data_IF_376675370190
#
_entry.id   IF_376675370190
#
_cell.length_a   1.000
_cell.length_b   1.000
_cell.length_c   1.000
_cell.angle_alpha   90.00
_cell.angle_beta   90.00
_cell.angle_gamma   90.00
#
_symmetry.space_group_name_H-M   'P 1'
#
loop_
_entity.id
_entity.type
_entity.pdbx_description
1 polymer ?
#
# COMPACT_ATOMS: atom_id res chain seq x y z
N UNK A 1 -8.56 9.44 22.64
CA UNK A 1 -8.00 7.80 22.12
C UNK A 1 -6.63 7.78 22.64
N UNK A 2 -6.18 6.99 23.38
CA UNK A 2 -5.01 6.25 23.75
C UNK A 2 -4.43 5.34 22.20
N UNK A 3 -3.49 5.09 22.18
CA UNK A 3 -2.50 4.32 20.96
C UNK A 3 -3.78 2.76 20.89
N UNK A 4 -3.65 1.94 22.61
CA UNK A 4 -4.29 1.55 22.53
C UNK A 4 -5.86 0.99 21.77
N UNK A 5 -7.06 2.37 21.90
CA UNK A 5 -8.18 2.41 21.78
C UNK A 5 -7.72 2.31 20.05
N UNK A 6 -7.21 3.12 19.36
CA UNK A 6 -6.73 2.91 18.14
C UNK A 6 -6.09 1.74 17.40
N UNK A 7 -5.25 1.01 18.19
CA UNK A 7 -5.25 -0.40 17.54
C UNK A 7 -6.56 -1.08 17.83
N UNK A 8 -7.06 -1.56 18.88
CA UNK A 8 -8.68 -2.14 18.70
C UNK A 8 -9.18 -1.93 17.67
N UNK A 9 -9.60 -0.58 17.31
CA UNK A 9 -10.28 -0.03 16.32
C UNK A 9 -9.92 -0.72 14.86
N UNK A 10 -8.45 -0.57 14.81
CA UNK A 10 -8.36 -1.12 13.34
C UNK A 10 -8.30 -2.73 13.27
N UNK A 11 -7.99 -3.30 14.50
CA UNK A 11 -8.23 -4.66 14.65
C UNK A 11 -9.73 -5.05 14.37
N UNK A 12 -10.74 -4.58 15.02
CA UNK A 12 -12.19 -4.31 14.37
C UNK A 12 -12.26 -4.27 12.74
N UNK A 13 -12.04 -2.84 12.29
CA UNK A 13 -12.16 -2.96 11.11
C UNK A 13 -11.78 -3.65 10.22
N UNK A 14 -10.88 -4.87 10.22
CA UNK A 14 -10.60 -5.50 9.37
C UNK A 14 -10.34 -6.69 9.76
N UNK A 15 -11.20 -7.04 10.61
CA UNK A 15 -11.25 -8.39 11.30
C UNK A 15 -11.65 -9.80 9.74
N UNK A 16 -12.81 -8.98 8.73
CA UNK A 16 -12.80 -9.61 7.63
C UNK A 16 -12.06 -9.33 6.41
N UNK A 17 -10.96 -8.81 6.46
CA UNK A 17 -10.10 -8.02 5.25
C UNK A 17 -9.37 -9.50 5.08
N UNK A 18 -9.67 -9.62 3.80
CA UNK A 18 -8.99 -10.76 2.75
C UNK A 18 -7.67 -10.17 2.55
N UNK A 19 -6.46 -10.88 3.02
CA UNK A 19 -5.44 -10.34 2.24
C UNK A 19 -5.40 -10.04 0.63
N UNK A 20 -4.68 -8.92 0.34
CA UNK A 20 -4.22 -8.82 -0.90
C UNK A 20 -3.71 -9.92 -1.43
N UNK A 21 -4.00 -10.47 -3.26
CA UNK A 21 -3.33 -11.32 -3.67
C UNK A 21 -1.71 -11.18 -3.64
N UNK A 22 -1.04 -11.54 -3.46
CA UNK A 22 0.37 -11.28 -3.80
C UNK A 22 0.82 -11.13 -5.39
N UNK A 23 0.76 -9.76 -5.38
CA UNK A 23 1.22 -8.72 -6.69
C UNK A 23 3.11 -8.58 -6.85
N UNK A 24 3.28 -8.79 -8.52
CA UNK A 24 4.68 -7.82 -8.40
C UNK A 24 4.55 -6.52 -8.87
N UNK A 25 5.65 -6.44 -7.89
CA UNK A 25 5.59 -4.38 -7.23
C UNK A 25 5.66 -3.28 -8.90
N UNK A 26 5.62 -4.47 -10.16
CA UNK A 26 5.40 -3.74 -11.98
C UNK A 26 3.63 -3.41 -12.06
N UNK A 27 2.91 -4.47 -11.16
CA UNK A 27 1.00 -4.02 -11.51
C UNK A 27 1.14 -2.81 -10.29
N UNK A 28 1.83 -2.91 -9.65
CA UNK A 28 1.42 -1.30 -8.67
C UNK A 28 2.00 0.02 -9.44
N UNK A 29 3.15 -0.03 -9.80
CA UNK A 29 3.41 1.10 -10.77
C UNK A 29 2.42 1.29 -11.98
N UNK A 30 2.34 0.20 -12.84
CA UNK A 30 1.44 0.38 -13.72
C UNK A 30 -0.06 0.81 -13.52
N UNK A 31 -0.48 0.66 -12.52
CA UNK A 31 -1.51 1.46 -11.69
C UNK A 31 -1.82 2.81 -11.55
N UNK A 32 -0.42 3.17 -10.61
CA UNK A 32 -0.42 4.45 -10.82
C UNK A 32 -0.02 5.33 -11.88
N UNK A 33 0.31 5.07 -12.61
CA UNK A 33 0.49 5.42 -14.28
C UNK A 33 -0.69 5.62 -15.19
N UNK A 34 -1.75 4.51 -14.55
CA UNK A 34 -2.62 4.48 -15.61
C UNK A 34 -3.49 5.53 -14.46
N UNK A 35 -3.46 6.14 -13.20
CA UNK A 35 -4.22 6.96 -12.38
C UNK A 35 -4.02 8.29 -13.31
N UNK A 36 -2.92 8.51 -13.63
CA UNK A 36 -2.53 9.46 -14.01
C UNK A 36 -1.33 10.74 -13.11
N UNK A 37 -0.56 9.89 -12.42
CA UNK A 37 0.39 10.31 -11.85
C UNK A 37 1.51 10.63 -13.10
N UNK A 38 2.00 11.61 -12.76
CA UNK A 38 2.96 12.26 -13.77
C UNK A 38 4.19 11.42 -13.59
N UNK A 39 4.79 11.13 -12.31
CA UNK A 39 5.76 10.64 -12.17
C UNK A 39 5.61 9.56 -11.08
N UNK A 40 6.06 7.97 -11.41
CA UNK A 40 5.52 7.06 -10.60
C UNK A 40 6.86 5.87 -10.59
N UNK A 41 7.48 5.82 -9.06
CA UNK A 41 8.71 4.86 -8.98
C UNK A 41 8.80 3.71 -7.60
N UNK A 42 9.94 3.44 -7.64
CA UNK A 42 9.87 2.70 -6.28
C UNK A 42 10.91 4.10 -5.89
N UNK A 43 10.63 4.18 -4.46
CA UNK A 43 12.02 4.93 -4.00
C UNK A 43 12.56 4.30 -2.68
N UNK A 44 11.77 3.13 -2.22
CA UNK A 44 12.70 2.42 -1.06
C UNK A 44 12.64 0.79 -1.83
N UNK A 45 13.60 -0.38 -1.35
CA UNK A 45 13.16 -1.62 -1.31
C UNK A 45 14.18 -2.01 -0.05
N UNK A 46 13.39 -3.55 0.27
CA UNK A 46 14.32 -4.13 1.22
C UNK A 46 13.43 -5.51 0.58
N UNK A 47 14.35 -6.95 0.39
CA UNK A 47 13.68 -8.09 -0.41
C UNK A 47 12.55 -7.37 -1.08
N UNK A 48 11.35 -8.13 -0.93
CA UNK A 48 10.19 -8.37 -1.42
C UNK A 48 9.38 -7.05 -1.20
N UNK A 49 9.89 -5.94 -0.12
CA UNK A 49 9.14 -5.22 0.16
C UNK A 49 9.13 -3.66 -0.49
N UNK A 50 8.53 -3.18 -1.06
CA UNK A 50 8.66 -2.02 -1.63
C UNK A 50 7.59 -0.84 -1.09
N UNK A 51 8.55 0.42 -0.92
CA UNK A 51 8.07 1.80 -0.98
C UNK A 51 7.36 2.07 -2.07
N UNK A 52 6.62 2.40 -3.51
CA UNK A 52 6.39 3.40 -3.97
C UNK A 52 5.99 4.63 -4.11
N UNK A 53 5.75 5.25 -4.86
CA UNK A 53 5.35 6.72 -4.93
C UNK A 53 4.92 6.96 -6.28
N UNK A 54 4.25 7.95 -6.60
CA UNK A 54 3.55 8.26 -7.36
C UNK A 54 2.85 10.10 -7.57
N UNK A 55 4.00 11.14 -8.01
CA UNK A 55 3.62 12.40 -8.16
C UNK A 55 2.17 12.67 -9.09
N UNK A 56 1.58 13.48 -8.62
CA UNK A 56 0.30 14.07 -9.81
C UNK A 56 0.80 15.84 -10.09
#
# INVERSE_FOLDING_TARGET
MGRGDLAALRDQRFTHRNPPPTTAVDFHLAALAQAGFSEVGTVWQLLDDYVVMGVK
#
